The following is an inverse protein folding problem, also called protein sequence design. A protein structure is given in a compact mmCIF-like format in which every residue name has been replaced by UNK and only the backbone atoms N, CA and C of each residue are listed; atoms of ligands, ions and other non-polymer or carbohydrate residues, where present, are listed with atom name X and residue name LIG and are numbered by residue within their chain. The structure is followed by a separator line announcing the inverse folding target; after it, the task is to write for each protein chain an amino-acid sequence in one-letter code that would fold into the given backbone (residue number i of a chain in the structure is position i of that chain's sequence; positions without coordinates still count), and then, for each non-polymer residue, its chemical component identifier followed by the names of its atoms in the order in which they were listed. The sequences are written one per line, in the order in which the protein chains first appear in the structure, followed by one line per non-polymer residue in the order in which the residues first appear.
data_IF_683973045170
#
_entry.id   IF_683973045170
#
_cell.length_a   1.000
_cell.length_b   1.000
_cell.length_c   1.000
_cell.angle_alpha   90.00
_cell.angle_beta   90.00
_cell.angle_gamma   90.00
#
_symmetry.space_group_name_H-M   'P 1'
#
loop_
_entity.id
_entity.type
_entity.pdbx_description
1 polymer ?
#
# COMPACT_ATOMS: atom_id res chain seq x y z
N UNK A 1 -2.30 -15.48 17.11
CA UNK A 1 -1.74 -14.48 16.01
C UNK A 1 -0.20 -14.25 15.45
N UNK A 2 0.48 -14.70 14.54
CA UNK A 2 2.15 -14.89 14.69
C UNK A 2 2.78 -13.87 15.11
N UNK A 3 3.89 -14.11 15.68
CA UNK A 3 4.75 -13.40 16.46
C UNK A 3 5.74 -12.10 15.71
N UNK A 4 5.38 -12.60 14.52
CA UNK A 4 6.27 -11.72 12.85
C UNK A 4 4.80 -11.14 12.72
N UNK A 5 4.09 -11.43 12.11
CA UNK A 5 2.55 -10.51 12.01
C UNK A 5 2.54 -9.17 13.09
N UNK A 6 3.09 -9.77 14.61
CA UNK A 6 2.77 -8.77 15.53
C UNK A 6 3.87 -7.53 15.77
N UNK A 7 4.99 -7.82 15.76
CA UNK A 7 6.84 -7.01 15.55
C UNK A 7 6.09 -6.59 13.67
N UNK A 8 5.38 -6.81 12.49
CA UNK A 8 5.43 -6.14 11.20
C UNK A 8 4.88 -4.81 11.64
N UNK A 9 3.32 -5.30 12.06
CA UNK A 9 2.23 -4.31 12.57
C UNK A 9 3.18 -3.26 13.23
N UNK A 10 3.86 -3.70 14.40
CA UNK A 10 4.08 -2.81 15.29
C UNK A 10 5.51 -1.56 14.60
N UNK A 11 6.02 -2.20 13.62
CA UNK A 11 6.65 -1.48 12.50
C UNK A 11 6.52 -0.54 12.22
N UNK A 12 4.91 -0.83 11.23
CA UNK A 12 4.18 -0.56 10.44
C UNK A 12 3.84 0.73 11.17
N UNK A 13 3.07 0.71 12.53
CA UNK A 13 2.70 1.90 13.64
C UNK A 13 3.21 3.05 13.31
N UNK A 14 4.46 2.59 14.42
CA UNK A 14 5.74 3.32 13.98
C UNK A 14 6.38 4.04 13.50
N UNK A 15 6.18 3.94 12.23
CA UNK A 15 6.69 4.40 11.15
C UNK A 15 5.85 4.74 10.05
N UNK A 16 4.68 4.58 10.03
CA UNK A 16 3.30 5.23 9.09
C UNK A 16 3.24 6.72 9.70
N UNK A 17 3.22 6.46 11.08
CA UNK A 17 2.76 8.05 11.67
C UNK A 17 3.48 8.95 11.72
N UNK A 18 4.87 8.82 11.32
CA UNK A 18 5.71 9.48 10.32
C UNK A 18 5.17 10.94 9.63
N UNK A 19 4.39 9.96 9.10
CA UNK A 19 3.63 10.93 7.66
C UNK A 19 1.70 10.63 7.52
N UNK A 20 1.48 10.56 9.10
CA UNK A 20 -0.07 11.18 9.46
C UNK A 20 -0.90 9.93 9.28
N UNK A 21 -0.16 8.84 8.94
CA UNK A 21 -1.34 7.43 8.78
C UNK A 21 -1.54 6.84 10.49
N UNK A 22 -2.90 7.35 10.74
CA UNK A 22 -3.56 6.64 12.09
C UNK A 22 -4.07 5.62 11.70
N UNK A 23 -3.96 4.65 12.41
CA UNK A 23 -4.44 3.45 12.69
C UNK A 23 -5.49 3.60 13.09
N UNK A 24 -7.18 2.89 12.16
CA UNK A 24 -8.35 2.78 12.79
C UNK A 24 -8.52 1.73 12.97
N UNK A 25 -8.39 0.30 12.25
CA UNK A 25 -8.13 -0.72 12.80
C UNK A 25 -6.97 -1.53 12.56
N UNK A 26 -6.75 -2.97 13.25
CA UNK A 26 -5.48 -3.31 13.68
C UNK A 26 -5.04 -3.86 12.16
N UNK A 27 -5.57 -4.11 11.02
CA UNK A 27 -5.20 -4.08 9.62
C UNK A 27 -5.43 -3.12 9.06
N UNK A 28 -5.54 -1.82 9.25
CA UNK A 28 -6.47 -0.71 8.48
C UNK A 28 -5.70 0.42 9.02
N UNK A 29 -4.62 1.45 7.82
CA UNK A 29 -4.31 2.54 8.38
C UNK A 29 -4.33 3.63 7.37
N UNK A 30 -5.16 4.40 7.79
CA UNK A 30 -5.79 5.40 7.17
C UNK A 30 -5.31 6.92 7.30
N UNK A 31 -4.89 7.42 6.44
CA UNK A 31 -4.72 8.81 6.25
C UNK A 31 -5.35 10.11 5.83
N UNK A 32 -5.35 11.42 5.96
CA UNK A 32 -6.36 11.73 5.62
C UNK A 32 -5.21 12.99 5.17
N UNK A 33 -5.56 14.10 3.99
CA UNK A 33 -4.37 14.91 3.63
C UNK A 33 -4.96 16.21 3.51
N UNK A 34 -4.15 17.18 3.33
CA UNK A 34 -4.82 18.02 3.56
C UNK A 34 -5.89 18.61 1.62
N UNK A 35 -5.22 18.16 0.94
CA UNK A 35 -6.03 18.27 -0.29
C UNK A 35 -7.68 17.12 0.08
N UNK A 36 -7.64 16.80 1.11
CA UNK A 36 -9.18 15.95 1.24
C UNK A 36 -9.04 14.64 0.55
N UNK A 37 -8.02 14.63 0.26
CA UNK A 37 -7.33 12.84 -0.43
C UNK A 37 -7.49 12.05 0.70
N UNK A 38 -7.81 10.64 0.87
CA UNK A 38 -8.69 9.62 1.94
C UNK A 38 -7.51 8.30 1.22
N UNK A 39 -6.51 7.99 1.64
CA UNK A 39 -5.82 6.68 1.61
C UNK A 39 -5.68 5.85 2.56
N UNK A 40 -5.98 4.53 2.37
CA UNK A 40 -5.11 3.52 3.01
C UNK A 40 -4.51 2.65 2.91
N UNK A 41 -3.65 2.23 3.70
CA UNK A 41 -2.71 0.48 3.79
C UNK A 41 -3.39 -0.23 4.68
N UNK A 42 -3.23 -1.09 4.14
CA UNK A 42 -3.90 -2.87 4.60
C UNK A 42 -2.32 -3.56 4.91
N UNK A 43 -2.39 -4.45 6.08
CA UNK A 43 -1.51 -5.02 6.27
C UNK A 43 -2.15 -6.65 6.08
N UNK A 44 -2.51 -7.01 4.69
CA UNK A 44 -2.80 -8.57 4.46
C UNK A 44 -1.54 -9.67 4.92
N UNK A 45 -1.92 -10.43 6.31
CA UNK A 45 -1.20 -10.86 7.11
C UNK A 45 -2.05 -12.34 6.91
N UNK A 46 -2.79 -12.82 5.54
CA UNK A 46 -3.30 -14.11 6.09
C UNK A 46 -3.20 -15.55 4.80
N UNK A 47 -2.81 -14.55 3.80
CA UNK A 47 -3.62 -15.97 2.28
C UNK A 47 -2.37 -15.72 1.61
N UNK A 48 -1.31 -14.93 1.49
CA UNK A 48 -0.29 -15.15 0.27
C UNK A 48 0.95 -15.57 0.26
N UNK A 49 1.20 -16.52 0.42
CA UNK A 49 3.04 -17.11 -0.09
C UNK A 49 3.52 -15.75 -0.92
N UNK A 50 4.86 -15.27 -0.26
CA UNK A 50 5.83 -14.74 0.20
C UNK A 50 6.04 -13.35 -1.14
N UNK A 51 4.41 -12.77 -1.66
CA UNK A 51 4.78 -11.53 -2.89
C UNK A 51 3.54 -10.72 -2.39
N UNK A 52 3.09 -10.29 -0.96
CA UNK A 52 3.13 -8.95 -0.44
C UNK A 52 2.11 -8.95 0.56
N UNK A 53 2.58 -8.46 1.45
CA UNK A 53 1.92 -7.72 3.02
C UNK A 53 1.03 -6.63 2.81
N UNK A 54 1.67 -5.88 2.31
CA UNK A 54 1.19 -4.16 1.78
C UNK A 54 0.21 -4.09 0.71
N UNK A 55 -0.46 -3.77 1.37
CA UNK A 55 -1.49 -2.93 -0.01
C UNK A 55 -2.20 -1.25 -0.09
N UNK A 56 -2.15 -0.80 -0.92
CA UNK A 56 -2.66 0.97 -0.34
C UNK A 56 -3.81 1.08 -1.37
N UNK A 57 -4.76 2.04 -0.77
CA UNK A 57 -5.98 2.52 -1.57
C UNK A 57 -6.30 3.70 -1.56
N UNK A 58 -6.80 4.41 -2.36
CA UNK A 58 -7.64 5.61 -2.43
C UNK A 58 -9.13 5.15 -2.02
N UNK A 59 -9.77 5.92 -0.77
CA UNK A 59 -10.62 5.76 -0.87
C UNK A 59 -11.84 6.48 -1.79
N UNK A 60 -11.26 7.45 -1.93
CA UNK A 60 -12.50 8.59 -3.10
C UNK A 60 -11.99 7.30 -4.47
N UNK A 61 -11.67 6.40 -4.44
CA UNK A 61 -11.80 5.72 -5.91
C UNK A 61 -12.64 4.96 -6.14
N UNK A 62 -13.54 5.54 -6.88
CA UNK A 62 -15.37 4.40 -7.20
C UNK A 62 -14.98 3.64 -7.63
N UNK A 63 -13.72 3.35 -8.71
CA UNK A 63 -13.77 1.53 -9.46
C UNK A 63 -13.73 1.00 -8.45
N UNK A 64 -14.63 -0.17 -8.45
CA UNK A 64 -15.00 -0.92 -7.61
C UNK A 64 -14.58 -2.43 -7.18
N UNK A 65 -13.72 -3.15 -7.55
CA UNK A 65 -13.31 -4.26 -7.49
C UNK A 65 -11.71 -4.26 -6.76
N UNK A 66 -11.06 -3.17 -7.27
CA UNK A 66 -9.23 -3.86 -7.18
C UNK A 66 -9.21 -2.32 -5.97
N UNK A 67 -9.24 -1.26 -6.45
CA UNK A 67 -9.65 -0.30 -5.55
C UNK A 67 -9.87 -0.74 -4.27
N UNK A 68 -11.35 -1.43 -3.98
CA UNK A 68 -12.31 -2.14 -2.82
C UNK A 68 -11.00 -3.22 -1.87
N UNK A 69 -9.86 -3.59 -2.75
CA UNK A 69 -8.80 -4.33 -2.64
C UNK A 69 -7.45 -3.44 -2.19
N UNK A 70 -7.38 -2.28 -2.66
CA UNK A 70 -5.94 -2.31 -2.89
C UNK A 70 -5.00 -2.38 -3.81
N UNK A 71 -3.75 -1.76 -4.27
CA UNK A 71 -2.86 -2.13 -5.20
C UNK A 71 -1.78 -2.35 -4.19
N UNK A 72 -1.36 -3.86 -4.05
CA UNK A 72 0.15 -4.26 -3.98
C UNK A 72 1.20 -3.52 -4.31
N UNK A 73 2.04 -3.48 -2.46
CA UNK A 73 3.25 -2.46 -2.72
C UNK A 73 4.51 -2.92 -3.57
N UNK A 74 4.34 -4.18 -4.31
CA UNK A 74 5.45 -4.55 -5.32
C UNK A 74 4.96 -3.41 -6.65
N UNK A 75 3.47 -3.54 -6.76
CA UNK A 75 3.28 -2.82 -8.35
C UNK A 75 4.23 -1.47 -8.18
N UNK A 76 3.97 -0.62 -7.34
CA UNK A 76 4.60 0.49 -6.91
C UNK A 76 6.30 0.55 -7.32
N UNK A 77 6.50 -0.47 -6.63
CA UNK A 77 7.85 -0.22 -6.82
C UNK A 77 8.62 -1.00 -8.16
N UNK A 78 7.84 -1.88 -8.63
CA UNK A 78 8.33 -1.77 -10.13
C UNK A 78 8.18 -1.02 -11.00
N UNK A 79 6.94 0.35 -10.88
CA UNK A 79 7.07 1.36 -11.40
C UNK A 79 8.13 1.90 -11.10
N UNK A 80 8.65 2.29 -9.92
CA UNK A 80 9.58 2.95 -9.61
C UNK A 80 11.51 2.83 -10.08
N UNK A 81 11.45 1.36 -10.44
CA UNK A 81 12.36 0.78 -10.88
C UNK A 81 13.16 0.09 -9.67
N UNK A 82 12.62 -0.16 -8.43
CA UNK A 82 12.96 -0.67 -7.84
C UNK A 82 12.80 -2.56 -7.93
N UNK A 83 13.64 -3.10 -7.55
CA UNK A 83 13.72 -4.74 -7.49
C UNK A 83 12.51 -4.99 -6.43
N UNK A 84 11.68 -5.76 -6.35
CA UNK A 84 10.49 -6.40 -5.72
C UNK A 84 10.57 -7.57 -4.89
N UNK A 85 11.64 -8.26 -5.17
CA UNK A 85 12.47 -9.89 -4.63
C UNK A 85 12.78 -9.62 -3.21
N UNK A 86 12.48 -10.45 -2.82
CA UNK A 86 13.00 -10.79 -0.93
C UNK A 86 12.97 -9.24 -0.27
N UNK A 87 11.96 -8.29 -0.57
CA UNK A 87 11.79 -7.46 0.77
C UNK A 87 11.47 -7.32 1.56
N UNK A 88 11.90 -7.23 2.89
CA UNK A 88 11.41 -7.34 4.15
C UNK A 88 10.24 -6.48 4.41
N UNK A 89 9.58 -6.26 5.36
CA UNK A 89 8.16 -5.91 5.75
C UNK A 89 8.75 -3.49 6.26
N UNK A 90 9.72 -4.24 6.78
CA UNK A 90 10.82 -2.80 6.87
C UNK A 90 11.06 -1.99 5.65
N UNK A 91 11.64 -2.97 4.54
CA UNK A 91 12.26 -1.76 3.28
C UNK A 91 10.63 -1.45 2.25
N UNK A 92 9.78 -2.12 2.50
CA UNK A 92 8.27 -2.01 1.98
C UNK A 92 7.33 -0.31 2.58
N UNK A 93 7.94 -0.58 3.89
CA UNK A 93 7.57 0.35 4.57
C UNK A 93 8.61 1.68 4.29
N UNK A 94 9.71 1.65 4.31
CA UNK A 94 10.90 2.67 4.06
C UNK A 94 10.75 3.13 2.01
N UNK A 95 10.88 2.16 1.59
CA UNK A 95 9.65 2.60 -0.32
C UNK A 95 8.46 3.77 0.07
N UNK A 96 7.56 3.19 0.98
CA UNK A 96 6.31 4.61 1.36
C UNK A 96 6.72 5.64 1.50
N UNK A 97 7.75 5.65 2.66
CA UNK A 97 8.28 6.99 3.14
C UNK A 97 9.03 7.59 2.34
N UNK A 98 9.71 7.16 1.45
CA UNK A 98 10.54 7.62 0.54
C UNK A 98 9.82 8.44 -0.94
N UNK A 99 8.81 7.29 -0.99
CA UNK A 99 7.65 7.96 -3.17
C UNK A 99 6.30 8.11 -2.12
N UNK A 100 6.59 8.73 -0.61
CA UNK A 100 4.79 9.26 -0.10
C UNK A 100 4.40 10.23 -1.42
N UNK A 101 5.37 11.30 -1.58
CA UNK A 101 4.43 12.53 -2.18
C UNK A 101 4.32 11.75 -4.12
N UNK A 102 4.66 10.80 -4.21
CA UNK A 102 4.65 10.05 -5.53
C UNK A 102 3.33 8.80 -5.81
N UNK A 103 3.24 8.33 -4.18
CA UNK A 103 2.49 7.53 -4.07
C UNK A 103 1.09 7.89 -3.66
N UNK A 104 0.81 9.37 -3.43
CA UNK A 104 -0.31 9.61 -2.73
C UNK A 104 -0.51 10.78 -3.19
N UNK A 105 -0.37 10.75 -4.54
CA UNK A 105 -0.76 11.86 -5.53
C UNK A 105 -2.13 11.41 -6.44
N UNK A 106 -3.06 12.75 -6.10
CA UNK A 106 -4.48 12.29 -6.90
C UNK A 106 -4.35 12.58 -8.21
N UNK A 107 -2.59 13.03 -9.07
CA UNK A 107 -2.80 13.51 -10.26
C UNK A 107 -1.76 12.22 -10.56
N UNK A 108 -1.63 11.37 -10.03
CA UNK A 108 -0.83 10.07 -10.04
C UNK A 108 -1.72 9.13 -10.27
N UNK A 109 -1.30 8.49 -11.61
CA UNK A 109 -2.68 7.70 -12.45
C UNK A 109 -2.65 6.29 -11.67
N UNK A 110 -2.78 6.24 -10.77
CA UNK A 110 -3.10 5.00 -9.78
C UNK A 110 -4.56 4.46 -11.01
N UNK A 111 -5.44 4.76 -11.23
CA UNK A 111 -6.33 4.17 -12.34
C UNK A 111 -5.66 3.19 -13.50
N UNK A 112 -4.60 4.39 -14.01
CA UNK A 112 -3.70 4.12 -15.25
C UNK A 112 -3.06 2.72 -15.29
N UNK A 113 -2.40 2.79 -13.68
CA UNK A 113 -1.76 1.31 -13.17
C UNK A 113 -2.11 0.43 -13.06
N UNK A 114 -4.05 0.48 -12.57
CA UNK A 114 -4.62 -0.73 -12.57
C UNK A 114 -5.18 -1.33 -13.96
N UNK A 115 -5.66 -0.57 -14.76
CA UNK A 115 -5.94 -0.31 -16.45
C UNK A 115 -5.00 -1.07 -16.72
N UNK A 116 -3.15 -1.05 -16.95
CA UNK A 116 -2.45 -1.52 -17.40
C UNK A 116 -2.07 -2.58 -16.93
N UNK A 117 -2.40 -3.16 -15.42
CA UNK A 117 -2.29 -4.23 -15.04
C UNK A 117 -3.33 -5.32 -15.35
N UNK A 118 -5.06 -5.20 -15.60
CA UNK A 118 -5.54 -5.50 -16.07
C UNK A 118 -5.31 -5.70 -17.09
N UNK A 119 -4.64 -5.27 -18.45
CA UNK A 119 -4.37 -5.17 -19.74
C UNK A 119 -3.73 -6.54 -19.90
N UNK A 120 -2.16 -5.79 -19.15
CA UNK A 120 -1.04 -7.12 -19.20
C UNK A 120 -1.46 -8.03 -18.71
N UNK A 121 -2.26 -8.51 -17.65
CA UNK A 121 -2.77 -10.39 -17.15
C UNK A 121 -3.08 -11.02 -18.35
N UNK A 122 -4.13 -10.75 -19.42
CA UNK A 122 -4.66 -11.00 -20.19
C UNK A 122 -6.02 -11.48 -19.75
N UNK A 123 -6.83 -10.55 -19.13
CA UNK A 123 -8.10 -10.69 -18.21
C UNK A 123 -8.98 -9.78 -19.13
#
# INVERSE_FOLDING_TARGET
MYKKYQTDLKLAKDKLATINFNLEKDDDYHAVFGDGSVWKIELNGKWYDDYCYICIKNESDKDVISAKKGLPIWIFMKIFGIDTKNRTTQEKIDFILEYKDKIFDDNFKYRQMFDYLKNSKGM
#
